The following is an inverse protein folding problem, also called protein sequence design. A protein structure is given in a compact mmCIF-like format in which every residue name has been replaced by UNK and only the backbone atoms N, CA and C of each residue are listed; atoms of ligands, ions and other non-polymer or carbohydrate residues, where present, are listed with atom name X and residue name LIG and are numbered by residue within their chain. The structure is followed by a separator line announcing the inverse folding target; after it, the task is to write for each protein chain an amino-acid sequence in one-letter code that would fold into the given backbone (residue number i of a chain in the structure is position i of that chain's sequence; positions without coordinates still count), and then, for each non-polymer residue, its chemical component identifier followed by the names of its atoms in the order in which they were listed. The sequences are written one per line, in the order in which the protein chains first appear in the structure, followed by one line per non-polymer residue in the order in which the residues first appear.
data_IF_147845611352
#
_entry.id   IF_147845611352
#
_cell.length_a   1.000
_cell.length_b   1.000
_cell.length_c   1.000
_cell.angle_alpha   90.00
_cell.angle_beta   90.00
_cell.angle_gamma   90.00
#
_symmetry.space_group_name_H-M   'P 1'
#
loop_
_entity.id
_entity.type
_entity.pdbx_description
1 polymer ?
#
# COMPACT_ATOMS: atom_id res chain seq x y z
N UNK A 1 16.93 51.04 42.83
CA UNK A 1 16.58 51.23 44.86
C UNK A 1 15.84 49.42 44.92
N UNK A 2 16.37 48.40 45.30
CA UNK A 2 17.20 48.36 46.63
C UNK A 2 15.63 47.67 47.64
N UNK A 3 16.47 46.27 47.89
CA UNK A 3 16.07 45.22 49.23
C UNK A 3 14.40 45.28 49.60
N UNK A 4 14.07 43.92 49.49
CA UNK A 4 14.42 42.51 50.53
C UNK A 4 14.12 43.21 52.20
N UNK A 5 12.80 42.38 52.71
CA UNK A 5 13.15 41.92 53.83
C UNK A 5 11.40 40.63 54.10
N UNK A 6 12.41 39.63 54.16
CA UNK A 6 11.72 38.44 54.85
C UNK A 6 11.75 38.65 56.56
N UNK A 7 10.91 37.79 56.99
CA UNK A 7 11.32 36.65 58.62
C UNK A 7 9.86 36.66 58.63
N UNK A 8 10.14 35.69 59.90
CA UNK A 8 9.61 33.83 59.81
C UNK A 8 8.95 33.48 61.11
N UNK A 9 8.58 32.30 60.77
CA UNK A 9 7.91 31.11 62.37
C UNK A 9 7.87 29.57 61.65
N UNK A 10 8.80 28.81 61.15
CA UNK A 10 9.73 28.15 62.40
C UNK A 10 8.11 27.09 63.14
N UNK A 11 8.59 25.85 62.87
CA UNK A 11 8.37 24.79 63.77
C UNK A 11 6.90 23.31 63.12
N UNK A 12 7.77 22.59 62.39
CA UNK A 12 6.80 21.57 62.05
C UNK A 12 7.23 19.99 61.49
N UNK A 13 8.66 19.44 61.61
CA UNK A 13 8.67 17.78 61.46
C UNK A 13 8.02 17.61 59.92
N UNK A 14 9.18 17.00 59.25
CA UNK A 14 9.17 16.20 58.00
C UNK A 14 9.25 14.42 59.17
N UNK A 15 8.78 13.36 58.71
CA UNK A 15 8.64 13.34 56.77
C UNK A 15 7.69 12.42 56.69
N UNK A 16 7.00 12.48 55.46
CA UNK A 16 6.06 12.02 54.41
C UNK A 16 7.27 11.55 53.40
N UNK A 17 7.77 10.69 52.58
CA UNK A 17 8.64 10.18 52.11
C UNK A 17 7.95 9.63 51.22
N UNK A 18 7.22 10.20 49.84
CA UNK A 18 6.37 9.23 48.64
C UNK A 18 7.92 8.93 47.87
N UNK A 19 8.04 7.83 48.68
CA UNK A 19 8.88 6.30 48.05
C UNK A 19 8.20 6.04 47.04
N UNK A 20 7.85 6.67 45.66
CA UNK A 20 7.10 5.96 44.15
C UNK A 20 8.73 4.80 44.60
N UNK A 21 8.71 3.86 44.90
CA UNK A 21 9.35 2.41 44.39
C UNK A 21 9.29 2.64 42.85
N UNK A 22 10.32 3.16 42.45
CA UNK A 22 10.95 2.62 41.05
C UNK A 22 10.95 0.64 41.04
N UNK A 23 9.65 0.52 41.03
CA UNK A 23 9.48 -0.57 40.81
C UNK A 23 10.47 -0.86 39.08
N UNK A 24 11.63 -1.78 39.06
CA UNK A 24 12.33 -1.70 38.21
C UNK A 24 11.77 -1.99 36.54
N UNK A 25 11.77 -0.69 35.82
CA UNK A 25 10.82 -1.00 35.13
C UNK A 25 11.69 -1.72 33.76
N UNK A 26 10.56 -2.88 34.10
CA UNK A 26 11.96 -4.56 32.94
C UNK A 26 11.77 -3.77 31.44
N UNK A 27 12.72 -3.92 30.72
CA UNK A 27 12.73 -3.74 29.28
C UNK A 27 11.95 -4.53 28.81
N UNK A 28 10.69 -3.70 27.99
CA UNK A 28 9.50 -4.29 27.52
C UNK A 28 10.53 -5.20 26.15
N UNK A 29 9.55 -6.37 26.24
CA UNK A 29 10.12 -7.30 24.60
C UNK A 29 9.88 -7.30 23.83
N UNK A 30 10.32 -7.08 22.70
CA UNK A 30 10.59 -6.96 21.31
C UNK A 30 8.35 -7.58 21.06
N UNK A 31 8.25 -8.67 21.35
CA UNK A 31 7.09 -9.32 20.81
C UNK A 31 5.72 -8.34 21.60
N UNK A 32 6.38 -7.60 22.67
CA UNK A 32 5.25 -6.89 23.70
C UNK A 32 4.80 -5.52 22.82
N UNK A 33 5.77 -5.00 22.11
CA UNK A 33 5.84 -3.95 21.51
C UNK A 33 4.65 -4.26 20.50
N UNK A 34 5.71 -5.03 19.17
CA UNK A 34 4.58 -5.52 18.41
C UNK A 34 3.27 -6.04 18.35
N UNK A 35 3.00 -6.40 19.28
CA UNK A 35 1.68 -7.09 20.21
C UNK A 35 0.41 -5.48 20.01
N UNK A 36 1.25 -4.26 20.64
CA UNK A 36 0.96 -3.14 21.35
C UNK A 36 0.96 -2.55 20.17
N UNK A 37 1.29 -3.05 19.18
CA UNK A 37 1.34 -2.07 17.56
C UNK A 37 2.34 -1.21 17.56
N UNK A 38 3.02 -0.98 19.06
CA UNK A 38 4.07 0.35 18.85
C UNK A 38 5.69 0.56 18.65
N UNK A 39 5.29 0.26 17.11
CA UNK A 39 6.25 0.87 16.19
C UNK A 39 7.69 1.59 16.58
N UNK A 40 7.25 2.27 17.45
CA UNK A 40 7.91 3.82 17.61
C UNK A 40 9.00 3.17 18.69
N UNK A 41 8.47 2.69 20.01
CA UNK A 41 8.81 2.10 20.78
C UNK A 41 9.62 0.44 20.66
N UNK A 42 9.34 -0.22 19.95
CA UNK A 42 9.76 -1.87 19.07
C UNK A 42 11.57 -0.87 18.10
N UNK A 43 11.14 -0.15 17.51
CA UNK A 43 12.28 0.86 16.82
C UNK A 43 13.40 1.15 17.98
N UNK A 44 12.75 1.96 18.82
CA UNK A 44 13.66 2.80 19.61
C UNK A 44 14.52 1.68 20.76
N UNK A 45 14.05 0.45 20.61
CA UNK A 45 14.57 -0.90 21.48
C UNK A 45 15.41 -1.21 20.32
N UNK A 46 15.10 -1.61 19.30
CA UNK A 46 15.69 -2.45 18.51
C UNK A 46 17.37 -1.36 18.13
N UNK A 47 17.01 -0.24 17.83
CA UNK A 47 18.32 0.23 17.42
C UNK A 47 19.09 0.29 18.56
N UNK A 48 18.45 0.71 19.87
CA UNK A 48 19.43 0.77 21.39
C UNK A 48 20.16 -0.65 21.33
N UNK A 49 19.56 -2.02 20.96
CA UNK A 49 20.49 -3.39 20.86
C UNK A 49 21.69 -3.32 19.57
N UNK A 50 20.80 -2.63 18.38
CA UNK A 50 21.94 -2.36 17.52
C UNK A 50 23.02 -1.92 17.61
N UNK A 51 23.08 -0.33 18.63
CA UNK A 51 23.98 0.48 19.10
C UNK A 51 25.02 -0.46 20.19
N UNK A 52 24.34 -1.16 21.25
CA UNK A 52 25.40 -1.90 21.81
C UNK A 52 26.09 -3.50 21.41
N UNK A 53 25.67 -3.52 20.45
CA UNK A 53 26.20 -5.12 19.32
C UNK A 53 25.50 -6.16 19.70
N UNK A 54 24.17 -5.96 20.94
CA UNK A 54 23.48 -6.91 20.81
C UNK A 54 22.34 -7.39 19.91
N UNK A 55 23.16 -7.04 18.64
CA UNK A 55 22.12 -7.39 17.60
C UNK A 55 21.94 -8.89 17.19
N UNK A 56 20.37 -9.17 17.20
CA UNK A 56 19.71 -10.49 16.43
C UNK A 56 20.01 -10.52 14.50
N UNK A 57 19.90 -11.36 14.30
CA UNK A 57 20.22 -11.73 12.95
C UNK A 57 18.75 -11.11 12.30
N UNK A 58 17.27 -10.80 12.78
CA UNK A 58 16.41 -10.51 12.25
C UNK A 58 16.39 -8.64 12.23
N UNK A 59 17.06 -8.23 13.37
CA UNK A 59 17.10 -6.90 13.84
C UNK A 59 16.88 -5.99 12.52
N UNK A 60 17.10 -6.02 11.72
CA UNK A 60 17.00 -5.04 10.28
C UNK A 60 15.89 -5.17 9.64
N UNK A 61 15.04 -6.82 9.91
CA UNK A 61 13.99 -6.83 9.47
C UNK A 61 12.74 -6.25 9.65
N UNK A 62 13.18 -6.43 11.33
CA UNK A 62 12.18 -6.07 12.73
C UNK A 62 12.12 -3.96 12.06
N UNK A 63 13.30 -3.98 12.19
CA UNK A 63 13.53 -2.08 12.33
C UNK A 63 12.67 -1.49 10.79
N UNK A 64 12.98 -2.02 9.71
CA UNK A 64 12.00 -2.13 8.76
C UNK A 64 10.84 -2.53 8.91
N UNK A 65 10.45 -3.51 9.35
CA UNK A 65 8.79 -3.74 9.41
C UNK A 65 7.93 -2.62 10.33
N UNK A 66 9.05 -1.94 11.22
CA UNK A 66 7.96 -1.02 11.91
C UNK A 66 8.17 0.10 11.34
N UNK A 67 9.23 0.82 10.44
CA UNK A 67 9.35 1.80 9.71
C UNK A 67 8.19 1.77 8.67
N UNK A 68 8.14 0.55 7.98
CA UNK A 68 7.04 0.40 7.17
C UNK A 68 5.44 0.77 8.05
N UNK A 69 5.47 0.38 8.71
CA UNK A 69 4.03 0.27 9.51
C UNK A 69 3.76 2.03 10.25
N UNK A 70 5.07 2.46 10.42
CA UNK A 70 4.79 4.12 10.86
C UNK A 70 4.77 4.65 9.80
N UNK A 71 4.35 4.16 8.43
CA UNK A 71 4.47 5.02 7.14
C UNK A 71 5.70 5.74 6.27
N UNK A 72 6.49 5.28 7.21
CA UNK A 72 8.06 5.78 6.68
C UNK A 72 8.92 4.99 5.76
N UNK A 73 8.19 4.83 4.74
CA UNK A 73 8.84 3.76 3.84
C UNK A 73 9.92 4.28 2.94
N UNK A 74 10.34 5.36 2.91
CA UNK A 74 11.69 5.46 2.67
C UNK A 74 12.53 4.99 3.75
N UNK A 75 12.71 5.11 4.84
CA UNK A 75 13.62 4.54 6.13
C UNK A 75 12.98 2.87 5.63
N UNK A 76 11.88 2.36 5.76
CA UNK A 76 11.75 0.75 5.74
C UNK A 76 12.19 0.33 4.29
N UNK A 77 12.59 1.39 3.29
CA UNK A 77 13.49 0.90 2.09
C UNK A 77 14.70 0.59 2.15
N UNK A 78 15.23 1.69 2.70
CA UNK A 78 16.69 1.64 2.72
C UNK A 78 17.32 0.36 4.01
N UNK A 79 16.83 0.22 4.80
CA UNK A 79 17.25 -1.00 5.81
C UNK A 79 16.53 -2.22 5.29
N UNK A 80 15.61 -2.51 4.21
CA UNK A 80 15.62 -3.87 3.77
C UNK A 80 16.42 -3.52 2.78
N UNK A 81 16.74 -2.70 2.01
CA UNK A 81 17.99 -2.79 0.69
C UNK A 81 19.35 -3.29 1.12
N UNK A 82 19.79 -2.54 2.49
CA UNK A 82 21.04 -3.15 3.12
C UNK A 82 20.89 -4.53 3.54
N UNK A 83 19.64 -4.95 4.61
CA UNK A 83 19.31 -6.56 4.68
C UNK A 83 19.35 -7.58 3.72
N UNK A 84 19.22 -6.81 2.04
CA UNK A 84 19.56 -7.79 1.30
C UNK A 84 20.47 -7.88 0.89
N UNK A 85 21.33 -7.41 1.11
CA UNK A 85 22.74 -7.61 1.00
C UNK A 85 23.60 -8.27 1.35
N UNK A 86 23.31 -8.40 2.49
CA UNK A 86 23.49 -9.53 3.91
C UNK A 86 23.75 -11.09 3.61
N UNK A 87 24.97 -11.35 3.71
CA UNK A 87 25.30 -13.06 3.71
C UNK A 87 24.05 -13.92 3.59
N UNK A 88 23.28 -13.97 5.28
CA UNK A 88 22.49 -14.62 5.97
C UNK A 88 21.35 -13.75 6.09
N UNK A 89 21.17 -12.72 4.87
CA UNK A 89 19.27 -12.60 4.47
C UNK A 89 18.30 -13.31 4.63
N UNK A 90 17.55 -12.88 5.44
CA UNK A 90 16.11 -13.58 5.66
C UNK A 90 15.44 -13.96 4.61
N UNK A 91 14.73 -14.96 3.85
CA UNK A 91 14.17 -14.90 2.68
C UNK A 91 12.80 -13.92 2.36
N UNK A 92 12.19 -13.68 3.94
CA UNK A 92 11.11 -13.06 4.01
C UNK A 92 11.38 -11.43 3.50
N UNK A 93 12.44 -10.89 3.68
CA UNK A 93 12.93 -9.58 3.52
C UNK A 93 12.51 -8.99 2.22
N UNK A 94 12.09 -9.92 0.80
CA UNK A 94 12.21 -9.49 -0.34
C UNK A 94 11.14 -9.22 -0.44
N UNK A 95 10.06 -9.60 0.36
CA UNK A 95 8.09 -9.59 0.22
C UNK A 95 8.48 -8.29 0.71
N UNK A 96 8.78 -8.21 2.02
CA UNK A 96 9.01 -6.51 2.39
C UNK A 96 9.43 -5.68 1.46
N UNK A 97 10.13 -5.50 1.34
CA UNK A 97 11.16 -5.00 0.14
C UNK A 97 10.18 -4.57 -0.97
N UNK A 98 8.97 -5.73 -1.36
CA UNK A 98 8.58 -5.65 -2.66
C UNK A 98 7.28 -4.92 -1.71
N UNK A 99 6.40 -5.45 -1.15
CA UNK A 99 5.55 -4.26 -0.67
C UNK A 99 6.11 -2.68 -0.54
N UNK A 100 7.12 -2.70 0.04
CA UNK A 100 7.50 -1.33 0.36
C UNK A 100 7.98 -0.26 -1.21
N UNK A 101 8.75 -1.03 -1.96
CA UNK A 101 8.16 -0.32 -3.46
C UNK A 101 7.05 -0.46 -3.77
N UNK A 102 6.37 -1.37 -3.23
CA UNK A 102 4.91 -0.58 -4.03
C UNK A 102 4.14 0.30 -3.45
N UNK A 103 4.19 0.53 -2.15
CA UNK A 103 3.84 1.77 -2.02
C UNK A 103 4.27 2.88 -1.98
N UNK A 104 5.63 2.67 -2.19
CA UNK A 104 6.49 3.90 -2.74
C UNK A 104 6.06 4.62 -4.58
N UNK A 105 5.35 3.78 -5.17
CA UNK A 105 4.49 3.46 -6.70
C UNK A 105 5.99 3.22 -7.28
N UNK A 106 6.68 2.30 -6.94
CA UNK A 106 8.14 1.54 -7.81
C UNK A 106 7.64 0.28 -8.43
N UNK A 107 6.39 0.24 -9.25
CA UNK A 107 5.94 -0.72 -9.22
C UNK A 107 6.57 -1.93 -9.94
N UNK A 108 7.70 -1.56 -10.83
CA UNK A 108 8.67 -2.64 -11.79
C UNK A 108 9.42 -3.06 -10.70
N UNK A 109 9.87 -2.45 -10.16
CA UNK A 109 10.85 -2.64 -8.74
C UNK A 109 10.22 -3.47 -7.81
N UNK A 110 9.07 -3.22 -7.26
CA UNK A 110 7.96 -4.37 -6.54
C UNK A 110 7.91 -5.67 -7.07
N UNK A 111 7.69 -5.68 -8.85
CA UNK A 111 7.74 -7.00 -9.31
C UNK A 111 8.98 -7.49 -8.99
N UNK A 112 10.20 -7.09 -9.86
CA UNK A 112 11.51 -7.83 -9.10
C UNK A 112 11.68 -8.47 -8.05
N UNK A 113 11.31 -7.79 -6.89
CA UNK A 113 11.47 -8.06 -5.65
C UNK A 113 10.33 -9.34 -5.34
N UNK A 114 9.37 -8.99 -5.54
CA UNK A 114 8.27 -10.21 -5.41
C UNK A 114 8.80 -11.14 -6.37
N UNK A 115 9.18 -11.53 -7.06
CA UNK A 115 9.56 -12.73 -7.89
C UNK A 115 10.93 -13.71 -7.04
N UNK A 116 11.64 -12.92 -6.49
CA UNK A 116 12.89 -12.85 -5.51
C UNK A 116 12.57 -13.32 -4.32
N UNK A 117 11.48 -13.32 -3.93
CA UNK A 117 10.72 -13.68 -2.98
C UNK A 117 10.22 -15.06 -2.87
N UNK A 118 10.21 -15.88 -1.09
CA UNK A 118 9.96 -17.09 -1.32
C UNK A 118 8.27 -17.10 -1.52
N UNK A 119 7.45 -18.19 -2.17
CA UNK A 119 6.11 -18.62 -2.07
C UNK A 119 5.22 -18.17 -1.05
N UNK A 120 4.84 -17.48 -1.18
CA UNK A 120 3.73 -16.97 0.59
C UNK A 120 2.64 -16.59 -0.19
N UNK A 121 1.54 -16.59 0.99
CA UNK A 121 0.04 -15.81 0.57
C UNK A 121 0.25 -13.74 0.75
N UNK A 122 1.41 -13.53 1.13
CA UNK A 122 1.32 -12.21 1.28
C UNK A 122 2.13 -11.85 -0.29
N UNK A 123 3.03 -12.54 -0.72
CA UNK A 123 3.73 -12.62 -2.12
C UNK A 123 2.40 -12.34 -3.37
N UNK A 124 1.90 -13.75 -3.10
CA UNK A 124 0.58 -14.27 -4.12
C UNK A 124 0.05 -12.82 -4.13
N UNK A 125 -0.54 -12.38 -3.19
CA UNK A 125 -1.35 -11.03 -2.66
C UNK A 125 -1.20 -9.62 -3.55
N UNK A 126 0.30 -9.79 -3.17
CA UNK A 126 1.50 -8.33 -3.49
C UNK A 126 1.24 -8.79 -5.40
N UNK A 127 1.77 -9.73 -6.27
CA UNK A 127 1.67 -10.04 -7.65
C UNK A 127 0.51 -10.04 -8.20
N UNK A 128 -0.66 -10.31 -7.17
CA UNK A 128 -1.89 -10.06 -8.04
C UNK A 128 -2.56 -8.16 -7.86
N UNK A 129 -1.75 -7.50 -7.03
CA UNK A 129 -2.25 -6.28 -6.62
C UNK A 129 -1.27 -5.52 -8.26
N UNK A 130 -0.06 -5.78 -8.43
CA UNK A 130 0.74 -5.66 -9.46
C UNK A 130 0.11 -5.95 -10.73
N UNK A 131 -0.32 -7.26 -11.07
CA UNK A 131 -0.85 -7.75 -12.03
C UNK A 131 -1.83 -6.61 -12.70
N UNK A 132 -2.65 -6.34 -11.39
CA UNK A 132 -4.34 -6.05 -11.70
C UNK A 132 -3.84 -4.38 -12.07
N UNK A 133 -2.83 -4.05 -11.72
CA UNK A 133 -2.41 -2.30 -11.76
C UNK A 133 -1.91 -2.49 -13.19
N UNK A 134 -0.80 -3.53 -13.61
CA UNK A 134 -0.40 -3.42 -14.92
C UNK A 134 -1.31 -3.42 -16.00
N UNK A 135 -2.50 -4.12 -15.79
CA UNK A 135 -3.65 -4.57 -16.75
C UNK A 135 -4.47 -3.13 -17.05
N UNK A 136 -4.08 -2.02 -16.11
CA UNK A 136 -4.88 -0.76 -16.61
C UNK A 136 -3.77 0.18 -17.35
N UNK A 137 -2.74 -0.46 -17.63
CA UNK A 137 -1.78 0.06 -18.96
C UNK A 137 -1.42 -0.11 -19.87
N UNK A 138 -2.07 -1.50 -20.11
CA UNK A 138 -2.02 -1.91 -21.83
C UNK A 138 -3.85 -1.70 -22.21
N UNK A 139 -3.66 -1.44 -23.25
CA UNK A 139 -5.32 -0.99 -24.01
C UNK A 139 -5.75 -2.03 -24.17
N UNK A 140 -5.20 -3.43 -24.25
CA UNK A 140 -5.83 -4.58 -25.26
C UNK A 140 -6.31 -5.30 -23.51
N UNK A 141 -5.45 -5.30 -22.93
CA UNK A 141 -5.36 -6.06 -21.70
C UNK A 141 -6.96 -5.18 -20.53
N UNK A 142 -6.83 -3.85 -21.21
CA UNK A 142 -8.09 -3.10 -20.43
C UNK A 142 -9.59 -3.69 -21.42
N UNK A 143 -9.30 -3.63 -22.54
CA UNK A 143 -10.16 -4.37 -23.25
C UNK A 143 -10.33 -5.33 -23.08
N UNK A 144 -9.84 -6.63 -22.53
CA UNK A 144 -9.49 -7.80 -21.92
C UNK A 144 -11.04 -7.53 -20.84
N UNK A 145 -9.97 -6.47 -19.95
CA UNK A 145 -11.20 -6.62 -18.00
C UNK A 145 -12.58 -5.92 -18.81
N UNK A 146 -12.69 -5.14 -19.69
CA UNK A 146 -14.13 -4.67 -19.83
C UNK A 146 -14.78 -5.56 -20.96
N UNK A 147 -14.49 -6.66 -21.53
CA UNK A 147 -14.99 -7.69 -21.79
C UNK A 147 -15.67 -9.04 -20.60
N UNK A 148 -14.67 -9.34 -19.78
CA UNK A 148 -14.13 -9.76 -18.15
C UNK A 148 -15.53 -9.15 -17.61
N UNK A 149 -15.67 -8.25 -18.06
CA UNK A 149 -16.95 -6.96 -16.49
C UNK A 149 -18.18 -7.52 -17.63
N UNK A 150 -18.59 -7.50 -18.78
CA UNK A 150 -19.52 -7.12 -19.47
C UNK A 150 -20.07 -8.84 -19.13
N UNK A 151 -19.19 -10.06 -19.05
CA UNK A 151 -19.51 -11.43 -19.27
C UNK A 151 -20.08 -11.42 -17.31
N UNK A 152 -19.91 -11.37 -16.82
CA UNK A 152 -20.11 -11.00 -15.58
C UNK A 152 -21.17 -10.01 -15.13
N UNK A 153 -21.98 -9.61 -15.97
CA UNK A 153 -22.78 -8.98 -16.14
C UNK A 153 -22.46 -7.85 -15.43
N UNK A 154 -21.35 -7.24 -14.63
CA UNK A 154 -20.80 -5.63 -14.44
C UNK A 154 -20.80 -4.48 -15.76
N UNK A 155 -22.11 -4.13 -16.21
CA UNK A 155 -21.99 -3.57 -17.53
C UNK A 155 -21.51 -1.98 -17.41
N UNK A 156 -21.91 -1.41 -16.35
CA UNK A 156 -21.00 -0.07 -15.72
C UNK A 156 -19.96 -0.10 -15.85
N UNK A 157 -19.42 -0.81 -15.35
CA UNK A 157 -17.92 -0.80 -14.87
C UNK A 157 -17.07 -1.49 -16.33
N UNK A 158 -17.82 -2.12 -17.20
CA UNK A 158 -17.32 -2.07 -18.49
C UNK A 158 -17.49 -0.66 -19.54
N UNK A 159 -18.64 -0.33 -19.33
CA UNK A 159 -19.09 1.16 -19.88
C UNK A 159 -17.61 1.99 -19.46
N UNK A 160 -17.52 2.05 -18.14
CA UNK A 160 -16.21 3.21 -17.62
C UNK A 160 -14.61 3.29 -18.14
N UNK A 161 -14.52 1.46 -18.50
CA UNK A 161 -13.35 1.36 -19.14
C UNK A 161 -13.41 1.84 -20.42
N UNK A 162 -14.49 1.59 -21.23
CA UNK A 162 -14.85 1.48 -23.03
C UNK A 162 -14.29 3.32 -22.79
N UNK A 163 -15.31 4.17 -22.12
CA UNK A 163 -15.04 5.16 -22.23
C UNK A 163 -14.00 6.32 -21.79
N UNK A 164 -12.98 5.36 -21.08
CA UNK A 164 -11.69 5.77 -20.56
C UNK A 164 -10.84 5.60 -21.52
N UNK A 165 -10.86 4.54 -22.19
CA UNK A 165 -10.16 3.88 -23.95
C UNK A 165 -10.78 4.98 -24.50
N UNK A 166 -12.14 5.51 -24.86
CA UNK A 166 -11.97 6.40 -26.24
C UNK A 166 -11.96 7.61 -25.94
N UNK A 167 -11.56 8.19 -24.56
CA UNK A 167 -11.21 9.65 -24.14
C UNK A 167 -10.06 10.19 -25.01
N UNK A 168 -8.95 8.83 -24.59
CA UNK A 168 -7.78 9.11 -25.09
C UNK A 168 -7.70 8.27 -26.85
N UNK A 169 -8.31 7.69 -27.26
CA UNK A 169 -8.23 6.97 -28.52
C UNK A 169 -9.30 7.16 -29.07
N UNK A 170 -9.80 8.12 -29.67
CA UNK A 170 -11.14 8.71 -30.32
C UNK A 170 -11.68 7.77 -31.41
N UNK A 171 -10.33 7.31 -32.18
CA UNK A 171 -10.52 6.18 -33.24
C UNK A 171 -11.19 4.94 -33.15
N UNK A 172 -11.20 4.66 -32.09
CA UNK A 172 -11.60 3.67 -31.67
C UNK A 172 -13.48 3.23 -31.89
N UNK A 173 -13.77 3.72 -32.94
CA UNK A 173 -15.44 3.96 -33.45
C UNK A 173 -16.06 2.32 -32.69
N UNK A 174 -15.15 1.41 -32.76
CA UNK A 174 -15.80 0.32 -32.51
C UNK A 174 -16.37 0.40 -31.25
N UNK A 175 -15.41 0.65 -30.32
CA UNK A 175 -16.03 0.51 -29.06
C UNK A 175 -17.30 1.16 -28.83
N UNK A 176 -17.79 2.37 -29.63
CA UNK A 176 -19.31 2.71 -29.26
C UNK A 176 -20.11 1.65 -29.03
N UNK A 177 -20.28 0.84 -30.26
CA UNK A 177 -21.10 -0.69 -30.60
C UNK A 177 -20.96 -1.64 -28.93
N UNK A 178 -19.32 -1.47 -28.52
CA UNK A 178 -19.97 -2.91 -27.14
C UNK A 178 -20.12 -1.64 -26.10
N UNK A 179 -20.29 -0.07 -26.09
CA UNK A 179 -20.68 0.69 -24.44
C UNK A 179 -22.25 0.73 -25.05
N UNK A 180 -23.05 0.97 -26.24
CA UNK A 180 -24.34 0.96 -27.01
C UNK A 180 -24.50 -0.39 -26.19
N UNK A 181 -24.09 -2.01 -26.62
CA UNK A 181 -24.58 -3.20 -25.91
C UNK A 181 -24.54 -2.90 -24.29
N UNK A 182 -23.70 -2.38 -24.10
CA UNK A 182 -23.82 -2.49 -22.34
C UNK A 182 -24.92 -1.98 -21.91
N UNK A 183 -25.15 -0.36 -22.75
CA UNK A 183 -26.53 0.51 -22.20
C UNK A 183 -27.66 -0.66 -22.36
N UNK A 184 -27.99 -0.94 -23.74
CA UNK A 184 -28.82 -2.13 -23.87
C UNK A 184 -29.36 -3.01 -23.03
N UNK A 185 -27.75 -3.64 -22.29
CA UNK A 185 -28.43 -5.18 -21.37
C UNK A 185 -28.39 -4.49 -20.33
N UNK A 186 -28.82 -2.68 -19.87
CA UNK A 186 -28.77 -2.05 -18.66
C UNK A 186 -30.74 -1.63 -19.09
N UNK A 187 -30.93 -1.86 -19.80
CA UNK A 187 -32.68 -1.46 -20.37
C UNK A 187 -32.28 0.14 -20.73
N UNK A 188 -31.05 0.61 -21.04
CA UNK A 188 -31.44 2.11 -21.01
C UNK A 188 -31.23 2.40 -22.20
N UNK A 189 -32.50 2.31 -23.47
CA UNK A 189 -32.78 1.80 -24.81
C UNK A 189 -32.09 2.86 -25.78
N UNK A 190 -32.91 4.32 -25.28
CA UNK A 190 -32.78 5.13 -25.45
C UNK A 190 -31.24 5.85 -25.92
N UNK A 191 -30.70 5.48 -24.44
CA UNK A 191 -29.22 5.70 -24.35
C UNK A 191 -28.04 4.87 -25.88
N UNK A 192 -28.46 3.70 -25.67
CA UNK A 192 -27.93 2.93 -26.18
C UNK A 192 -27.97 3.27 -27.96
N UNK A 193 -28.91 3.42 -28.52
CA UNK A 193 -29.53 4.11 -29.88
C UNK A 193 -28.36 5.25 -29.87
N UNK A 194 -28.29 6.23 -29.25
CA UNK A 194 -27.83 7.10 -29.65
C UNK A 194 -26.23 7.48 -29.84
N UNK A 195 -25.83 6.18 -29.06
CA UNK A 195 -24.05 6.00 -28.66
C UNK A 195 -23.93 5.15 -29.82
N UNK A 196 -24.53 4.21 -30.45
CA UNK A 196 -24.56 3.47 -31.59
C UNK A 196 -24.66 4.40 -32.61
N UNK A 197 -25.75 5.21 -33.12
CA UNK A 197 -25.86 5.61 -33.86
C UNK A 197 -24.22 6.80 -34.08
N UNK A 198 -23.70 7.14 -32.89
CA UNK A 198 -22.64 8.21 -33.66
C UNK A 198 -21.29 6.93 -33.86
N UNK A 199 -21.51 5.66 -34.15
CA UNK A 199 -20.89 4.31 -34.69
C UNK A 199 -21.34 4.36 -36.50
N UNK A 200 -22.62 3.91 -36.48
CA UNK A 200 -23.44 3.97 -38.09
C UNK A 200 -23.00 5.61 -38.36
N UNK A 201 -23.05 6.67 -37.71
CA UNK A 201 -23.18 7.81 -39.35
C UNK A 201 -21.34 7.73 -39.60
N UNK A 202 -20.42 6.87 -38.51
CA UNK A 202 -19.33 6.84 -39.82
C UNK A 202 -19.26 5.65 -40.24
N UNK A 203 -19.64 4.39 -39.92
CA UNK A 203 -20.30 3.66 -40.69
C UNK A 203 -21.28 3.21 -41.01
N UNK A 204 -22.11 3.27 -41.73
CA UNK A 204 -23.56 2.90 -41.84
C UNK A 204 -23.71 1.40 -42.25
N UNK A 205 -23.27 1.12 -43.83
CA UNK A 205 -23.43 -0.14 -43.31
C UNK A 205 -22.69 -1.22 -42.74
N UNK A 206 -22.47 -1.12 -41.10
CA UNK A 206 -21.76 -2.12 -40.69
C UNK A 206 -22.87 -3.37 -40.57
N UNK A 207 -22.66 -4.36 -40.45
CA UNK A 207 -22.82 -5.75 -39.96
C UNK A 207 -23.06 -5.98 -38.29
N UNK A 208 -22.39 -5.68 -37.71
CA UNK A 208 -22.23 -5.50 -36.34
C UNK A 208 -22.89 -4.43 -35.67
N UNK A 209 -23.77 -3.96 -36.23
CA UNK A 209 -24.28 -2.63 -35.40
C UNK A 209 -25.47 -2.66 -36.15
N UNK A 210 -25.95 -3.27 -37.11
CA UNK A 210 -27.13 -3.66 -37.06
C UNK A 210 -28.36 -4.91 -37.20
#
# INVERSE_FOLDING_TARGET
MMLSRAKPAVGGESPHTDKRKKKGRKIPKLEDLLSQRDFTGAITLLEFKRHVGEQEDDTNLWIGYCAFHLGDYKRALEEYENATKEENCNPEVWVNLACTYFFLGMYKQAEAAGFKAPKSRLQNRLLFHLAHKNLQDIKEDQLSLASIHYMRSHYQEAIDIYKRILLDNREYLALNVYVALCYYKLDYYDVSQEVLAVYLQQIPDSTIAL
#
